data_IF_638169080251
#
_entry.id   IF_638169080251
#
_cell.length_a   1.000
_cell.length_b   1.000
_cell.length_c   1.000
_cell.angle_alpha   90.00
_cell.angle_beta   90.00
_cell.angle_gamma   90.00
#
_symmetry.space_group_name_H-M   'P 1'
#
loop_
_entity.id
_entity.type
_entity.pdbx_description
1 polymer ?
#
# COMPACT_ATOMS: atom_id res chain seq x y z
N UNK A 1 -17.95 -47.99 3.11
CA UNK A 1 -17.60 -46.52 1.98
C UNK A 1 -15.69 -46.85 1.74
N UNK A 2 -15.76 -47.41 0.45
CA UNK A 2 -13.96 -47.86 -0.24
C UNK A 2 -13.36 -46.95 0.52
N UNK A 3 -12.41 -47.34 1.00
CA UNK A 3 -10.56 -46.91 1.34
C UNK A 3 -9.94 -45.50 -0.15
N UNK A 4 -10.48 -45.47 -1.34
CA UNK A 4 -10.31 -44.41 -1.80
C UNK A 4 -11.45 -42.98 -2.03
N UNK A 5 -12.61 -43.54 -1.52
CA UNK A 5 -13.42 -42.32 -1.15
C UNK A 5 -12.76 -40.93 -0.20
N UNK A 6 -12.21 -41.98 1.51
CA UNK A 6 -12.06 -41.36 2.11
C UNK A 6 -10.43 -40.67 2.21
N UNK A 7 -10.15 -41.10 1.05
CA UNK A 7 -8.67 -40.61 0.39
C UNK A 7 -8.79 -39.38 -0.11
N UNK A 8 -9.69 -39.34 -1.19
CA UNK A 8 -10.32 -38.00 -2.03
C UNK A 8 -10.63 -37.01 -1.09
N UNK A 9 -11.57 -37.65 0.25
CA UNK A 9 -12.51 -36.84 1.11
C UNK A 9 -11.28 -36.20 1.74
N UNK A 10 -10.56 -36.60 2.12
CA UNK A 10 -8.71 -36.35 2.73
C UNK A 10 -8.18 -34.69 1.96
N UNK A 11 -7.96 -35.53 0.74
CA UNK A 11 -7.40 -34.53 -0.13
C UNK A 11 -7.79 -33.12 -0.44
N UNK A 12 -9.37 -33.57 -0.82
CA UNK A 12 -10.32 -32.68 -0.92
C UNK A 12 -10.26 -31.38 0.31
N UNK A 13 -10.44 -32.13 1.53
CA UNK A 13 -10.30 -31.18 2.62
C UNK A 13 -9.33 -30.66 3.23
N UNK A 14 -7.97 -31.04 2.57
CA UNK A 14 -6.80 -30.39 2.51
C UNK A 14 -6.77 -29.24 1.51
N UNK A 15 -7.07 -29.56 0.70
CA UNK A 15 -6.84 -28.27 -0.26
C UNK A 15 -7.93 -26.95 -0.07
N UNK A 16 -9.12 -27.25 0.68
CA UNK A 16 -10.10 -26.34 0.91
C UNK A 16 -9.62 -25.30 1.75
N UNK A 17 -8.48 -26.35 2.99
CA UNK A 17 -7.76 -25.47 4.08
C UNK A 17 -6.57 -24.51 3.36
N UNK A 18 -6.08 -24.78 2.12
CA UNK A 18 -5.01 -24.19 1.59
C UNK A 18 -5.46 -22.74 0.82
N UNK A 19 -7.03 -22.61 0.11
CA UNK A 19 -7.39 -21.72 -0.44
C UNK A 19 -7.84 -21.16 0.23
N UNK A 20 -8.45 -20.94 2.08
CA UNK A 20 -8.68 -20.04 2.96
C UNK A 20 -7.86 -18.95 3.45
N UNK A 21 -6.32 -19.30 3.02
CA UNK A 21 -5.21 -18.73 3.16
C UNK A 21 -4.47 -17.45 2.43
N UNK A 22 -5.77 -17.13 1.47
CA UNK A 22 -5.45 -16.04 1.07
C UNK A 22 -5.41 -15.10 1.92
N UNK A 23 -4.14 -14.46 2.44
CA UNK A 23 -4.06 -13.59 3.60
C UNK A 23 -4.77 -12.45 3.78
N UNK A 24 -5.22 -12.81 4.40
CA UNK A 24 -6.56 -11.33 4.42
C UNK A 24 -5.98 -10.28 4.05
N UNK A 25 -5.93 -9.37 3.45
CA UNK A 25 -5.44 -8.03 3.14
C UNK A 25 -5.47 -7.15 4.33
N UNK A 26 -4.45 -6.58 4.88
CA UNK A 26 -4.24 -5.54 5.50
C UNK A 26 -5.02 -4.51 5.61
N UNK A 27 -6.04 -4.08 5.89
CA UNK A 27 -7.42 -2.90 5.97
C UNK A 27 -6.56 -1.27 6.36
N UNK A 28 -7.43 -0.66 6.17
CA UNK A 28 -7.48 0.59 7.25
C UNK A 28 -8.23 0.16 8.84
N UNK A 29 -8.98 -0.15 9.07
CA UNK A 29 -9.55 -0.82 10.25
C UNK A 29 -8.38 -1.58 11.10
N UNK A 30 -7.66 -2.24 10.62
CA UNK A 30 -6.43 -3.29 10.91
C UNK A 30 -5.42 -2.25 11.70
N UNK A 31 -5.48 -0.96 10.56
CA UNK A 31 -4.46 -0.35 10.97
C UNK A 31 -4.65 0.18 12.17
N UNK A 32 -5.85 1.14 12.35
CA UNK A 32 -6.05 1.88 13.04
C UNK A 32 -6.03 1.14 14.60
N UNK A 33 -6.22 -0.21 14.86
CA UNK A 33 -5.88 -0.63 15.69
C UNK A 33 -5.01 -0.78 16.39
N UNK A 34 -3.66 -0.80 15.44
CA UNK A 34 -2.32 -0.92 15.90
C UNK A 34 -1.34 -0.11 16.95
N UNK A 35 -0.14 -0.42 17.27
CA UNK A 35 0.20 0.51 18.11
C UNK A 35 0.45 1.75 17.40
N UNK A 36 1.01 2.81 17.85
CA UNK A 36 1.36 3.88 17.25
C UNK A 36 2.68 4.08 16.36
N UNK A 37 3.60 3.47 17.14
CA UNK A 37 5.11 3.14 16.73
C UNK A 37 4.96 1.95 15.42
N UNK A 38 4.38 1.04 15.55
CA UNK A 38 4.15 0.37 14.39
C UNK A 38 3.40 1.08 12.83
N UNK A 39 1.99 1.68 13.37
CA UNK A 39 1.68 2.49 12.43
C UNK A 39 2.80 3.57 11.72
N UNK A 40 3.46 3.92 12.37
CA UNK A 40 4.69 4.96 11.86
C UNK A 40 5.79 4.28 11.21
N UNK A 41 6.02 3.00 11.42
CA UNK A 41 7.00 2.67 10.66
C UNK A 41 6.22 1.76 9.52
N UNK A 42 5.16 1.68 9.66
CA UNK A 42 4.73 0.98 8.34
C UNK A 42 4.76 2.34 7.34
N UNK A 43 3.85 3.12 7.65
CA UNK A 43 3.54 4.19 6.71
C UNK A 43 5.04 4.49 6.43
N UNK A 44 6.07 4.87 7.30
CA UNK A 44 7.65 5.44 6.47
C UNK A 44 8.28 4.48 6.02
N UNK A 45 8.14 2.96 6.23
CA UNK A 45 8.71 2.00 5.02
C UNK A 45 8.04 1.92 3.88
N UNK A 46 6.88 2.12 3.46
CA UNK A 46 6.37 1.89 2.05
C UNK A 46 6.52 3.96 2.00
N UNK A 47 6.67 5.02 2.67
CA UNK A 47 7.80 6.30 2.06
C UNK A 47 8.86 6.17 1.50
N UNK A 48 9.38 5.27 2.14
CA UNK A 48 10.71 4.78 1.89
C UNK A 48 11.49 4.64 0.40
N UNK A 49 9.81 3.31 -0.32
CA UNK A 49 10.20 2.38 -0.92
C UNK A 49 9.65 3.12 -1.92
N UNK A 50 8.28 4.30 -2.03
CA UNK A 50 8.42 5.42 -3.05
C UNK A 50 9.30 5.94 -3.32
N UNK A 51 10.20 6.76 -1.93
CA UNK A 51 11.21 7.54 -2.96
C UNK A 51 12.73 6.53 -3.25
N UNK A 52 12.60 5.13 -3.72
CA UNK A 52 14.28 4.78 -3.76
C UNK A 52 13.75 3.61 -5.06
N UNK A 53 12.70 3.44 -5.18
CA UNK A 53 12.21 2.52 -5.77
C UNK A 53 11.69 2.85 -7.47
N UNK A 54 12.16 2.51 -8.33
CA UNK A 54 11.77 3.06 -9.12
C UNK A 54 10.47 2.50 -10.14
N UNK A 55 9.51 3.25 -10.91
CA UNK A 55 8.64 2.48 -11.04
C UNK A 55 8.75 1.20 -12.27
N UNK A 56 7.77 0.32 -12.12
CA UNK A 56 8.37 -0.65 -13.87
C UNK A 56 8.13 -0.24 -15.11
N UNK A 57 7.62 0.65 -15.40
CA UNK A 57 7.69 1.50 -16.36
C UNK A 57 8.18 2.71 -16.62
N UNK A 58 9.11 2.99 -15.68
CA UNK A 58 9.50 4.74 -15.58
C UNK A 58 11.38 4.51 -16.02
N UNK A 59 11.33 5.07 -17.07
CA UNK A 59 12.67 5.28 -17.27
C UNK A 59 13.75 6.74 -16.87
N UNK A 60 14.79 5.93 -16.91
CA UNK A 60 15.83 7.19 -16.54
C UNK A 60 15.46 8.42 -16.96
N UNK A 61 15.56 9.15 -16.38
CA UNK A 61 16.18 9.60 -15.40
C UNK A 61 15.62 9.32 -13.95
N UNK A 62 14.50 8.70 -14.28
CA UNK A 62 13.21 8.34 -13.04
C UNK A 62 12.68 9.51 -12.61
N UNK A 63 12.16 10.64 -13.24
CA UNK A 63 11.60 11.36 -12.38
C UNK A 63 10.40 11.78 -11.35
N UNK A 64 10.09 10.53 -11.59
CA UNK A 64 8.68 9.76 -10.44
C UNK A 64 9.12 9.54 -9.36
N UNK A 65 10.32 9.02 -8.90
CA UNK A 65 11.55 8.45 -8.15
C UNK A 65 12.00 9.59 -7.32
N UNK A 66 12.51 10.23 -7.93
CA UNK A 66 13.02 11.93 -7.78
C UNK A 66 11.93 12.73 -7.63
N UNK A 67 10.72 12.86 -7.52
CA UNK A 67 9.60 13.43 -7.28
C UNK A 67 9.11 13.07 -5.56
N UNK A 68 9.37 11.87 -5.60
CA UNK A 68 8.92 11.52 -4.02
C UNK A 68 9.73 11.69 -3.22
N UNK A 69 11.25 11.29 -3.75
CA UNK A 69 12.46 11.50 -2.80
C UNK A 69 12.37 12.81 -2.12
N UNK A 70 12.04 13.97 -2.97
CA UNK A 70 12.19 14.98 -2.72
C UNK A 70 11.21 15.50 -1.80
N UNK A 71 9.77 14.98 -2.28
CA UNK A 71 8.62 15.53 -1.22
C UNK A 71 8.27 14.56 -0.24
N UNK A 72 8.82 13.24 0.50
CA UNK A 72 8.65 12.28 0.96
C UNK A 72 9.78 12.25 2.13
N UNK A 73 11.41 12.90 1.33
CA UNK A 73 12.52 12.28 2.07
C UNK A 73 13.17 13.10 3.02
N UNK A 74 12.42 14.19 3.27
CA UNK A 74 12.76 14.76 4.44
C UNK A 74 11.57 15.05 5.69
N UNK A 75 10.38 14.45 5.31
CA UNK A 75 9.24 14.19 6.35
C UNK A 75 9.36 13.01 7.61
N UNK A 76 9.34 13.13 8.79
CA UNK A 76 8.90 12.36 9.69
C UNK A 76 8.08 11.15 9.78
N UNK A 77 8.77 10.05 10.62
CA UNK A 77 7.44 9.27 10.35
C UNK A 77 6.70 9.69 11.15
N UNK A 78 5.89 10.26 12.05
CA UNK A 78 5.03 10.74 12.20
C UNK A 78 4.07 11.68 12.21
N UNK A 79 4.49 12.82 11.10
CA UNK A 79 4.14 13.57 9.61
C UNK A 79 3.34 12.74 8.47
N UNK A 80 4.00 12.00 8.27
CA UNK A 80 3.60 10.89 7.60
C UNK A 80 2.78 9.86 7.30
N UNK A 81 2.78 9.69 9.05
CA UNK A 81 1.57 8.65 9.56
C UNK A 81 0.45 10.09 9.41
N UNK A 82 0.65 11.23 9.91
CA UNK A 82 -0.68 11.77 10.19
C UNK A 82 -1.48 11.96 8.70
N UNK A 83 -0.44 12.48 7.91
CA UNK A 83 -1.14 12.53 6.45
C UNK A 83 -1.99 11.62 5.82
N UNK A 84 -1.28 10.33 6.38
CA UNK A 84 -2.14 9.39 5.68
C UNK A 84 -3.41 9.46 6.22
N UNK A 85 -3.98 9.63 7.73
CA UNK A 85 -4.63 9.36 8.62
C UNK A 85 -5.60 10.88 7.74
N UNK A 86 -5.14 12.04 7.80
CA UNK A 86 -5.78 13.14 7.51
C UNK A 86 -6.26 12.66 5.70
N UNK A 87 -5.54 11.84 5.04
CA UNK A 87 -5.85 11.29 3.70
C UNK A 87 -7.59 10.71 3.85
N UNK A 88 -7.36 10.09 4.51
CA UNK A 88 -8.64 8.75 5.01
C UNK A 88 -10.07 9.71 5.46
N UNK A 89 -9.34 10.64 5.99
CA UNK A 89 -10.75 11.58 6.92
C UNK A 89 -11.23 12.23 5.83
N UNK A 90 -10.20 12.61 4.83
CA UNK A 90 -10.98 13.46 3.31
C UNK A 90 -11.55 12.60 2.27
N UNK A 91 -11.83 11.27 2.47
CA UNK A 91 -11.74 10.18 1.60
C UNK A 91 -12.30 8.96 2.79
N UNK A 92 -13.97 9.07 3.06
CA UNK A 92 -14.24 8.40 3.74
C UNK A 92 -14.37 6.70 2.85
N UNK A 93 -14.88 7.18 2.15
CA UNK A 93 -15.13 5.53 1.14
C UNK A 93 -14.06 4.50 1.12
N UNK A 94 -12.46 5.32 1.62
CA UNK A 94 -11.56 4.41 1.61
C UNK A 94 -10.82 3.79 3.27
N UNK A 95 -12.09 4.04 3.82
CA UNK A 95 -12.01 4.06 5.21
C UNK A 95 -11.85 2.12 5.62
N UNK A 96 -12.50 1.42 4.63
CA UNK A 96 -12.14 -0.28 4.66
C UNK A 96 -11.74 -1.28 3.53
N UNK A 97 -10.63 0.09 2.91
CA UNK A 97 -9.52 -0.22 1.59
C UNK A 97 -8.43 -0.66 2.35
N UNK A 98 -7.56 -1.68 1.23
CA UNK A 98 -6.13 -1.95 1.85
C UNK A 98 -5.26 -0.87 2.01
N UNK A 99 -4.64 -0.93 3.22
CA UNK A 99 -3.60 0.08 3.59
C UNK A 99 -2.48 0.46 2.92
N UNK A 100 -2.10 -0.80 2.30
CA UNK A 100 -0.94 0.12 1.27
C UNK A 100 -1.55 0.83 -0.02
N UNK A 101 -2.62 0.28 -0.80
CA UNK A 101 -3.33 1.29 -1.89
C UNK A 101 -3.53 2.66 -1.03
N UNK A 102 -3.96 2.85 0.04
CA UNK A 102 -4.15 4.01 1.10
C UNK A 102 -3.26 4.72 1.11
N UNK A 103 -2.25 4.50 1.60
CA UNK A 103 -0.74 5.11 1.58
C UNK A 103 -0.35 5.27 0.24
N UNK A 104 -0.20 4.76 -0.08
CA UNK A 104 0.36 5.21 -1.48
C UNK A 104 -0.41 6.22 -2.21
N UNK A 105 -1.58 6.29 -2.53
CA UNK A 105 -2.72 7.65 -2.54
C UNK A 105 -2.73 8.62 -2.06
N UNK A 106 -2.40 8.52 -0.75
CA UNK A 106 -2.31 9.49 -0.09
C UNK A 106 -0.99 10.40 -0.20
N UNK A 107 0.14 9.64 -0.57
CA UNK A 107 1.68 10.32 -0.55
C UNK A 107 1.42 10.86 -2.10
N UNK A 108 0.65 9.98 -2.75
CA UNK A 108 0.51 10.59 -4.80
C UNK A 108 0.21 12.16 -4.35
N UNK A 109 -1.59 12.42 -3.33
CA UNK A 109 -2.16 13.09 -3.45
C UNK A 109 -1.00 14.14 -2.54
N UNK A 110 -0.42 14.04 -1.92
CA UNK A 110 0.47 15.09 -0.97
C UNK A 110 1.70 15.42 -2.17
N UNK A 111 1.84 14.62 -2.82
CA UNK A 111 2.89 14.92 -3.52
C UNK A 111 2.97 15.64 -5.10
N UNK A 112 0.96 15.56 -5.51
CA UNK A 112 0.83 15.92 -6.63
C UNK A 112 1.43 17.26 -7.26
N UNK A 113 1.31 18.48 -6.76
CA UNK A 113 2.04 19.71 -6.91
C UNK A 113 3.44 19.45 -7.66
N UNK A 114 4.11 18.74 -7.36
CA UNK A 114 5.63 18.31 -7.44
C UNK A 114 5.89 17.69 -8.86
N UNK A 115 4.38 16.42 -8.58
CA UNK A 115 4.60 14.98 -9.71
C UNK A 115 3.97 16.08 -11.11
N UNK A 116 2.83 16.49 -11.04
CA UNK A 116 2.32 17.48 -12.18
C UNK A 116 3.21 18.40 -12.74
N UNK A 117 4.53 19.24 -11.84
CA UNK A 117 5.34 20.23 -12.57
C UNK A 117 6.52 18.94 -13.42
N UNK A 118 6.31 17.91 -12.92
CA UNK A 118 7.76 16.73 -13.33
C UNK A 118 7.05 16.01 -14.33
N UNK A 119 5.65 15.92 -14.74
CA UNK A 119 5.56 15.37 -15.98
C UNK A 119 4.63 15.99 -16.51
N UNK A 120 4.47 16.46 -17.57
CA UNK A 120 3.53 17.18 -18.18
C UNK A 120 2.56 16.09 -18.93
N UNK A 121 2.72 14.88 -18.85
CA UNK A 121 2.10 13.97 -19.82
C UNK A 121 0.99 13.07 -19.12
N UNK A 122 1.19 13.26 -17.78
CA UNK A 122 0.59 12.40 -16.84
C UNK A 122 1.43 11.43 -16.50
N UNK A 123 1.41 10.93 -15.00
CA UNK A 123 1.92 9.61 -14.89
C UNK A 123 0.18 9.13 -14.76
N UNK A 124 0.69 7.18 -15.50
CA UNK A 124 -0.07 6.94 -14.94
C UNK A 124 -0.55 6.50 -13.55
N UNK A 125 -1.74 7.21 -12.64
CA UNK A 125 -2.17 6.89 -11.61
C UNK A 125 -1.89 5.45 -10.87
N UNK A 126 -2.00 5.25 -9.76
CA UNK A 126 -1.62 3.72 -9.10
C UNK A 126 -3.85 3.33 -9.35
N UNK A 127 -3.63 2.36 -10.55
CA UNK A 127 -4.54 1.61 -11.16
C UNK A 127 -5.25 0.55 -10.09
#
# INVERSE_FOLDING_TARGET
MTLKAKILLAIVSSLLFVTASAAAEFTYQDYTKAPEAWKRGFVFGIARYMSTVAQPDEEPPYPVRTVFQRCLGSSTDALLAHHVEAYVAANPANAKGPMVAIVMRAFFSLCRADIERASPKGIPGPR
#
